data_IF_364029538229
#
_entry.id   IF_364029538229
#
_cell.length_a   1.000
_cell.length_b   1.000
_cell.length_c   1.000
_cell.angle_alpha   90.00
_cell.angle_beta   90.00
_cell.angle_gamma   90.00
#
_symmetry.space_group_name_H-M   'P 1'
#
loop_
_entity.id
_entity.type
_entity.pdbx_description
1 polymer ?
#
# COMPACT_ATOMS: atom_id res chain seq x y z
N UNK A 1 -22.12 -3.97 16.64
CA UNK A 1 -21.65 -2.84 17.02
C UNK A 1 -21.61 -2.60 18.52
N UNK A 2 -22.58 -2.97 19.43
CA UNK A 2 -22.36 -3.09 20.91
C UNK A 2 -21.12 -3.44 20.90
N UNK A 3 -20.51 -5.10 20.94
CA UNK A 3 -19.65 -5.49 21.48
C UNK A 3 -18.21 -4.54 20.69
N UNK A 4 -18.18 -4.25 19.72
CA UNK A 4 -17.50 -3.21 19.44
C UNK A 4 -16.61 -2.17 20.92
N UNK A 5 -18.07 -1.61 21.02
CA UNK A 5 -17.91 0.05 21.54
C UNK A 5 -17.60 -0.79 23.11
N UNK A 6 -18.17 -1.91 24.04
CA UNK A 6 -17.10 -2.64 24.88
C UNK A 6 -15.54 -3.11 24.91
N UNK A 7 -15.53 -3.60 23.92
CA UNK A 7 -13.81 -3.63 24.03
C UNK A 7 -13.15 -2.48 23.73
N UNK A 8 -14.00 -1.25 23.11
CA UNK A 8 -12.97 0.17 23.04
C UNK A 8 -13.13 0.83 24.49
N UNK A 9 -14.58 0.49 25.25
CA UNK A 9 -14.57 1.24 26.35
C UNK A 9 -13.64 0.68 27.50
N UNK A 10 -13.33 -1.24 27.53
CA UNK A 10 -12.41 -1.52 28.64
C UNK A 10 -11.02 -1.30 28.01
N UNK A 11 -10.83 -1.16 27.01
CA UNK A 11 -9.37 -0.81 26.72
C UNK A 11 -8.94 0.41 26.82
N UNK A 12 -9.63 1.71 26.66
CA UNK A 12 -9.73 3.04 27.32
C UNK A 12 -9.67 2.98 28.52
N UNK A 13 -10.79 1.96 29.67
CA UNK A 13 -10.63 2.47 31.15
C UNK A 13 -9.39 1.97 31.36
N UNK A 14 -9.41 0.62 31.23
CA UNK A 14 -8.20 -0.63 32.12
C UNK A 14 -6.77 -0.40 31.30
N UNK A 15 -6.78 -0.40 30.57
CA UNK A 15 -5.32 0.10 29.68
C UNK A 15 -5.06 1.33 29.03
N UNK A 16 -5.73 2.40 28.54
CA UNK A 16 -5.26 3.80 28.05
C UNK A 16 -4.87 4.54 29.26
N UNK A 17 -6.27 4.89 29.79
CA UNK A 17 -6.36 5.52 31.35
C UNK A 17 -5.18 5.33 32.13
N UNK A 18 -4.59 4.03 32.36
CA UNK A 18 -3.38 3.52 33.50
C UNK A 18 -2.00 3.75 32.92
N UNK A 19 -2.07 3.94 31.20
CA UNK A 19 -0.71 4.23 31.03
C UNK A 19 -0.10 5.88 31.14
N UNK A 20 1.00 5.91 31.48
CA UNK A 20 2.08 6.81 31.89
C UNK A 20 1.61 8.01 31.18
N UNK A 21 2.10 8.91 31.62
CA UNK A 21 1.69 10.13 30.74
C UNK A 21 2.83 10.30 29.44
N UNK A 22 4.01 10.03 29.45
CA UNK A 22 4.92 10.37 28.65
C UNK A 22 4.63 9.45 27.68
N UNK A 23 4.30 8.11 27.80
CA UNK A 23 3.82 7.08 26.95
C UNK A 23 2.76 7.69 25.97
N UNK A 24 1.69 8.44 26.80
CA UNK A 24 0.32 8.96 26.04
C UNK A 24 1.08 10.08 24.91
N UNK A 25 1.83 10.85 25.55
CA UNK A 25 2.43 12.22 25.09
C UNK A 25 3.03 11.77 23.76
N UNK A 26 3.91 10.52 24.09
CA UNK A 26 4.56 9.93 22.75
C UNK A 26 3.55 9.51 21.76
N UNK A 27 2.46 8.37 21.84
CA UNK A 27 1.48 8.14 21.46
C UNK A 27 0.97 9.10 20.22
N UNK A 28 0.28 10.36 21.11
CA UNK A 28 -0.28 11.03 20.64
C UNK A 28 0.66 11.97 19.51
N UNK A 29 1.78 12.43 20.08
CA UNK A 29 2.55 13.31 19.25
C UNK A 29 3.26 12.28 17.57
N UNK A 30 3.11 11.17 17.58
CA UNK A 30 3.32 10.10 16.54
C UNK A 30 2.04 10.19 15.97
N UNK A 31 0.72 9.95 16.25
CA UNK A 31 -0.82 10.06 15.39
C UNK A 31 -0.60 11.79 14.95
N UNK A 32 -0.26 12.92 15.76
CA UNK A 32 -0.37 13.79 15.27
C UNK A 32 0.39 14.47 14.02
N UNK A 33 1.78 14.01 13.84
CA UNK A 33 2.83 13.86 13.09
C UNK A 33 2.28 13.25 11.40
N UNK A 34 1.54 12.02 11.84
CA UNK A 34 0.86 11.42 10.77
C UNK A 34 -0.85 12.16 10.11
N UNK A 35 -1.42 12.62 11.07
CA UNK A 35 -2.20 13.67 10.93
C UNK A 35 -2.00 15.13 9.95
N UNK A 36 -0.88 15.36 10.45
CA UNK A 36 -0.57 17.23 10.08
C UNK A 36 -0.47 16.76 8.51
N UNK A 37 -0.36 15.64 7.53
CA UNK A 37 0.40 15.53 6.65
C UNK A 37 -1.34 16.07 5.79
N UNK A 38 -2.01 15.86 6.38
CA UNK A 38 -4.02 15.99 5.97
C UNK A 38 -3.85 17.21 6.56
N UNK A 39 -3.78 17.79 7.60
CA UNK A 39 -4.21 19.28 7.89
C UNK A 39 -3.50 20.39 7.35
N UNK A 40 -1.92 19.79 7.52
CA UNK A 40 -0.96 21.34 6.64
C UNK A 40 -1.29 21.56 5.27
N UNK A 41 -1.87 20.72 4.40
CA UNK A 41 -2.40 20.77 3.10
C UNK A 41 -3.32 21.21 2.76
N UNK A 42 -4.10 22.26 2.36
CA UNK A 42 -5.69 22.25 1.95
C UNK A 42 -6.25 21.61 1.11
N UNK A 43 -5.43 20.89 -0.03
CA UNK A 43 -6.22 19.99 -1.28
C UNK A 43 -6.12 19.11 -1.01
N UNK A 44 -5.04 18.06 0.49
CA UNK A 44 -4.82 17.20 0.68
C UNK A 44 -6.19 16.68 1.56
N UNK A 45 -6.19 17.72 2.32
CA UNK A 45 -7.44 17.85 3.33
C UNK A 45 -8.63 17.68 2.55
N UNK A 46 -9.29 18.52 1.83
CA UNK A 46 -10.12 18.56 0.62
C UNK A 46 -10.90 16.98 0.13
N UNK A 47 -9.46 16.83 -0.62
CA UNK A 47 -9.59 15.11 -1.10
C UNK A 47 -9.66 13.80 -0.21
N UNK A 48 -8.86 14.02 1.10
CA UNK A 48 -9.08 12.96 1.83
C UNK A 48 -9.91 13.13 3.31
N UNK A 49 -10.23 14.04 3.08
CA UNK A 49 -11.31 14.62 4.39
C UNK A 49 -12.64 15.18 4.06
N UNK A 50 -12.93 15.23 2.89
CA UNK A 50 -14.26 15.85 1.92
C UNK A 50 -15.60 16.07 3.47
N UNK A 51 -16.11 17.27 3.27
CA UNK A 51 -17.84 17.38 3.91
C UNK A 51 -18.58 15.70 3.91
N UNK A 52 -19.24 15.56 5.10
CA UNK A 52 -20.41 14.78 4.97
C UNK A 52 -21.09 15.27 3.50
N UNK A 53 -21.67 16.24 3.83
CA UNK A 53 -22.62 16.31 2.77
C UNK A 53 -21.91 15.96 1.04
N UNK A 54 -20.48 16.24 1.08
CA UNK A 54 -19.95 15.58 -0.40
C UNK A 54 -20.43 14.25 -0.79
N UNK A 55 -20.55 13.33 0.33
CA UNK A 55 -21.40 11.90 0.02
C UNK A 55 -23.07 11.84 -0.21
N UNK A 56 -23.41 12.55 0.45
CA UNK A 56 -24.75 12.54 0.15
C UNK A 56 -25.74 13.48 -1.34
N UNK A 57 -24.95 14.24 -1.54
CA UNK A 57 -25.34 15.46 -2.61
C UNK A 57 -24.52 14.84 -3.63
N UNK A 58 -25.42 14.67 -4.64
CA UNK A 58 -24.82 14.55 -6.09
C UNK A 58 -23.92 15.65 -6.36
N UNK A 59 -22.49 15.04 -6.66
CA UNK A 59 -21.67 16.39 -7.20
C UNK A 59 -22.63 16.78 -8.17
N UNK A 60 -21.97 18.38 -8.54
CA UNK A 60 -21.94 19.32 -10.21
C UNK A 60 -21.21 18.61 -10.79
N UNK A 61 -20.93 18.82 -12.35
CA UNK A 61 -20.18 18.92 -12.91
C UNK A 61 -18.80 19.56 -12.30
N UNK A 62 -17.59 19.62 -12.55
CA UNK A 62 -16.33 19.74 -12.23
C UNK A 62 -16.20 19.80 -10.87
N UNK A 63 -17.33 19.62 -9.64
CA UNK A 63 -17.01 19.30 -8.08
C UNK A 63 -15.75 18.34 -7.88
N UNK A 64 -14.96 18.68 -6.81
CA UNK A 64 -14.53 16.99 -5.96
C UNK A 64 -15.18 16.22 -5.73
N UNK A 65 -15.12 14.91 -5.75
CA UNK A 65 -15.55 13.95 -5.67
C UNK A 65 -14.73 12.96 -4.59
N UNK A 66 -15.10 12.79 -4.00
CA UNK A 66 -14.34 11.84 -2.72
C UNK A 66 -14.33 10.64 -3.58
N UNK A 67 -13.16 9.59 -3.14
CA UNK A 67 -12.90 8.54 -3.77
C UNK A 67 -13.43 7.76 -3.08
N UNK A 68 -14.28 6.57 -4.38
CA UNK A 68 -15.32 5.43 -3.96
C UNK A 68 -14.34 4.56 -3.32
N UNK A 69 -15.10 3.57 -1.85
CA UNK A 69 -14.30 2.72 -1.83
C UNK A 69 -13.20 2.02 -2.78
N UNK A 70 -11.74 1.68 -2.62
CA UNK A 70 -11.26 1.02 -3.66
C UNK A 70 -12.29 -0.45 -4.08
N UNK A 71 -12.78 -1.20 -3.10
CA UNK A 71 -13.19 -2.40 -3.20
C UNK A 71 -14.34 -2.31 -4.47
N UNK A 72 -15.21 -1.10 -4.95
CA UNK A 72 -15.93 -1.20 -6.12
C UNK A 72 -15.46 -0.46 -6.64
N UNK A 73 -14.22 0.39 -6.76
CA UNK A 73 -13.13 0.34 -7.74
C UNK A 73 -12.84 -1.03 -8.51
N UNK A 74 -12.25 -1.50 -8.06
CA UNK A 74 -12.14 -2.79 -8.47
C UNK A 74 -13.04 -3.68 -9.22
N UNK A 75 -14.32 -3.53 -8.93
CA UNK A 75 -15.49 -4.16 -9.49
C UNK A 75 -15.82 -3.78 -10.47
N UNK A 76 -15.84 -2.49 -10.60
CA UNK A 76 -16.56 -1.83 -12.06
C UNK A 76 -15.59 -1.77 -13.52
N UNK A 77 -14.18 -2.13 -12.81
CA UNK A 77 -13.52 -1.77 -14.11
C UNK A 77 -12.97 -0.31 -14.54
N UNK A 78 -12.35 0.19 -13.49
CA UNK A 78 -12.25 1.67 -13.71
C UNK A 78 -10.60 1.77 -13.71
N UNK A 79 -9.89 2.79 -14.20
CA UNK A 79 -8.83 3.30 -14.26
C UNK A 79 -8.33 3.95 -13.62
N UNK A 80 -7.02 3.80 -11.98
CA UNK A 80 -7.18 4.78 -11.31
C UNK A 80 -5.22 5.51 -11.55
N UNK A 81 -5.43 6.63 -11.59
CA UNK A 81 -4.38 7.31 -11.61
C UNK A 81 -3.60 7.98 -10.84
N UNK A 82 -2.65 7.56 -9.85
CA UNK A 82 -2.16 8.20 -8.93
C UNK A 82 -0.55 9.24 -9.05
N UNK A 83 -1.09 10.62 -9.50
CA UNK A 83 0.42 11.28 -9.71
C UNK A 83 0.51 12.16 -8.37
N UNK A 84 1.46 11.67 -7.81
CA UNK A 84 2.42 12.15 -6.78
C UNK A 84 3.59 13.15 -7.27
N UNK A 85 3.53 14.48 -6.76
CA UNK A 85 4.88 15.09 -7.12
C UNK A 85 5.88 15.04 -5.94
N UNK A 86 6.70 13.90 -6.07
CA UNK A 86 7.53 13.61 -4.64
C UNK A 86 8.54 14.55 -4.48
N UNK A 87 9.53 15.49 -5.94
CA UNK A 87 10.26 16.41 -5.23
C UNK A 87 9.58 17.84 -4.39
N UNK A 88 8.29 18.06 -4.98
CA UNK A 88 7.55 19.14 -4.06
C UNK A 88 7.66 18.75 -2.42
N UNK A 89 6.77 17.48 -2.09
CA UNK A 89 6.67 17.25 -0.87
C UNK A 89 7.08 15.80 -0.99
N UNK A 90 8.21 14.97 -0.60
CA UNK A 90 8.56 13.93 -0.54
C UNK A 90 7.89 12.71 0.67
N UNK A 91 7.72 13.22 1.73
CA UNK A 91 6.88 13.09 2.95
C UNK A 91 5.22 12.92 2.57
N UNK A 92 4.75 13.79 2.20
CA UNK A 92 3.46 13.29 2.05
C UNK A 92 3.27 12.43 0.59
N UNK A 93 4.66 12.72 -0.03
CA UNK A 93 3.65 11.34 -1.50
C UNK A 93 4.13 10.34 -1.14
N UNK A 94 4.95 10.16 0.17
CA UNK A 94 5.25 8.53 0.36
C UNK A 94 4.19 8.55 0.98
N UNK A 95 3.54 9.03 2.22
CA UNK A 95 2.71 8.88 3.25
C UNK A 95 1.48 8.35 2.63
N UNK A 96 0.70 9.72 1.40
CA UNK A 96 -0.65 8.68 1.01
C UNK A 96 -0.54 7.69 0.05
N UNK A 97 0.80 7.48 -0.74
CA UNK A 97 1.18 6.51 -1.43
C UNK A 97 1.07 5.03 -0.82
N UNK A 98 2.00 5.20 0.35
CA UNK A 98 1.88 3.99 0.69
C UNK A 98 0.68 3.40 1.82
N UNK A 99 -0.65 5.01 1.97
CA UNK A 99 -1.78 4.49 2.48
C UNK A 99 -2.57 3.76 1.24
N UNK A 100 -2.88 4.51 0.23
CA UNK A 100 -3.61 4.61 -1.30
C UNK A 100 -3.06 2.71 -1.41
N UNK A 101 -1.78 2.55 -1.29
CA UNK A 101 -1.52 1.29 -1.71
C UNK A 101 -1.89 -0.41 -0.65
N UNK A 102 -1.75 0.50 0.70
CA UNK A 102 -2.25 -0.55 1.63
C UNK A 102 -3.74 -1.05 1.52
N UNK A 103 -4.18 -0.02 1.25
CA UNK A 103 -5.86 -0.08 1.17
C UNK A 103 -6.15 -0.87 -0.16
N UNK A 104 -5.96 -0.85 -1.48
CA UNK A 104 -5.49 -1.73 -2.26
C UNK A 104 -5.30 -2.83 -2.21
N UNK A 105 -4.02 -3.04 -1.75
CA UNK A 105 -4.11 -4.48 -1.12
C UNK A 105 -4.57 -4.83 -0.57
N UNK A 106 -5.86 -4.14 0.69
CA UNK A 106 -6.38 -4.65 1.41
C UNK A 106 -7.73 -5.16 0.30
N UNK A 107 -8.35 -4.40 -0.09
CA UNK A 107 -9.48 -4.49 -1.26
C UNK A 107 -9.16 -5.78 -1.93
N UNK A 108 -7.65 -5.84 -2.23
CA UNK A 108 -7.13 -6.73 -3.46
C UNK A 108 -7.43 -8.65 -2.77
N UNK A 109 -6.84 -8.66 -1.40
CA UNK A 109 -7.23 -9.21 -0.63
C UNK A 109 -8.48 -9.99 -0.13
N UNK A 110 -9.05 -9.15 0.02
CA UNK A 110 -10.78 -9.32 0.33
C UNK A 110 -11.43 -9.88 -0.81
N UNK A 111 -11.22 -9.79 -2.06
CA UNK A 111 -11.90 -10.74 -3.21
C UNK A 111 -11.82 -11.82 -2.97
N UNK A 112 -10.84 -12.87 -2.06
CA UNK A 112 -9.95 -13.49 -2.80
C UNK A 112 -11.28 -14.65 -1.79
N UNK A 113 -11.58 -14.40 -0.47
CA UNK A 113 -13.07 -15.34 -0.36
C UNK A 113 -14.35 -15.06 -1.04
N UNK A 114 -14.33 -13.85 -1.18
CA UNK A 114 -15.57 -13.40 -2.34
C UNK A 114 -15.60 -14.56 -3.77
N UNK A 115 -14.19 -14.80 -4.70
CA UNK A 115 -14.33 -15.62 -5.79
C UNK A 115 -14.25 -16.86 -5.31
N UNK A 116 -14.46 -17.41 -3.95
CA UNK A 116 -14.02 -18.58 -3.38
C UNK A 116 -15.54 -19.30 -3.55
N UNK A 117 -16.36 -18.36 -2.76
CA UNK A 117 -17.80 -18.47 -2.51
C UNK A 117 -18.74 -17.87 -3.73
N UNK A 118 -17.90 -17.64 -5.24
CA UNK A 118 -18.78 -17.42 -6.40
C UNK A 118 -17.75 -17.14 -7.50
N UNK A 119 -17.00 -18.49 -7.52
CA UNK A 119 -16.14 -19.03 -8.74
C UNK A 119 -16.72 -18.72 -9.90
N UNK A 120 -18.03 -18.85 -10.35
CA UNK A 120 -18.36 -18.36 -11.94
C UNK A 120 -18.69 -17.07 -12.12
N UNK A 121 -18.66 -15.92 -11.38
CA UNK A 121 -18.81 -14.98 -11.60
C UNK A 121 -17.86 -14.35 -12.51
N UNK A 122 -18.25 -13.12 -13.42
CA UNK A 122 -17.34 -12.50 -14.48
C UNK A 122 -15.78 -11.73 -13.48
N UNK A 123 -15.38 -12.23 -12.44
CA UNK A 123 -14.38 -12.05 -12.08
C UNK A 123 -13.42 -11.26 -13.21
N UNK A 124 -12.66 -9.74 -12.90
CA UNK A 124 -11.83 -9.04 -13.89
C UNK A 124 -10.59 -9.48 -13.13
N UNK A 125 -9.73 -9.40 -13.83
CA UNK A 125 -8.28 -9.12 -13.87
C UNK A 125 -7.77 -8.02 -13.56
N UNK A 126 -6.95 -7.71 -12.61
CA UNK A 126 -6.62 -6.37 -11.56
C UNK A 126 -5.19 -6.00 -11.94
N UNK A 127 -4.63 -5.14 -12.80
CA UNK A 127 -3.39 -4.54 -12.97
C UNK A 127 -3.25 -3.74 -11.85
N UNK A 128 -1.70 -3.94 -11.23
CA UNK A 128 -1.22 -2.77 -10.41
C UNK A 128 -0.06 -2.14 -11.05
N UNK A 129 0.06 -1.30 -11.63
CA UNK A 129 1.49 -0.68 -12.62
C UNK A 129 1.98 0.45 -11.35
N UNK A 130 3.14 0.02 -11.03
CA UNK A 130 3.99 1.25 -10.75
C UNK A 130 5.16 1.65 -10.89
N UNK A 131 5.62 2.58 -11.16
CA UNK A 131 7.03 3.37 -11.58
C UNK A 131 7.89 3.28 -10.08
N UNK A 132 8.80 3.71 -10.33
CA UNK A 132 10.04 3.83 -9.15
C UNK A 132 9.29 3.05 -7.89
N UNK A 133 9.08 1.82 -7.88
CA UNK A 133 8.04 0.96 -6.95
C UNK A 133 9.15 1.06 -5.79
N UNK A 134 10.45 1.05 -5.57
CA UNK A 134 11.07 1.32 -4.61
C UNK A 134 11.35 2.35 -3.64
N UNK A 135 10.79 3.60 -4.31
CA UNK A 135 10.29 4.85 -3.55
C UNK A 135 8.67 4.57 -2.66
N UNK A 136 7.79 3.82 -3.21
CA UNK A 136 6.26 3.87 -2.79
C UNK A 136 6.40 2.31 -2.41
N UNK A 137 7.46 2.04 -1.61
CA UNK A 137 7.32 0.82 -1.21
C UNK A 137 6.89 1.14 0.80
N UNK A 138 6.00 0.16 0.91
CA UNK A 138 6.00 0.42 2.52
C UNK A 138 7.25 -0.59 3.19
N UNK A 139 7.72 -0.28 3.70
CA UNK A 139 9.32 -1.48 5.43
C UNK A 139 8.49 -1.53 5.69
N UNK A 140 9.10 -3.07 6.16
CA UNK A 140 8.76 -4.02 7.14
C UNK A 140 8.88 -3.40 8.38
N UNK A 141 8.00 -3.31 8.95
CA UNK A 141 7.93 -2.62 10.70
C UNK A 141 7.59 -4.20 11.27
N UNK A 142 8.51 -4.62 12.55
CA UNK A 142 8.63 -5.07 13.03
C UNK A 142 7.85 -4.79 14.19
N UNK A 143 6.41 -5.29 14.61
CA UNK A 143 5.74 -4.91 15.83
C UNK A 143 5.62 -6.12 16.82
N UNK A 144 6.65 -6.57 17.40
CA UNK A 144 7.13 -7.55 18.50
C UNK A 144 7.32 -8.28 17.72
N UNK A 145 7.57 -9.82 17.70
CA UNK A 145 7.84 -10.92 17.23
C UNK A 145 6.73 -11.42 15.88
N UNK A 146 5.73 -10.65 15.86
CA UNK A 146 4.71 -10.94 14.97
C UNK A 146 5.33 -10.01 13.25
N UNK A 147 5.59 -10.54 11.97
CA UNK A 147 5.87 -9.96 11.17
C UNK A 147 4.28 -9.39 10.78
N UNK A 148 4.79 -7.83 10.27
CA UNK A 148 3.38 -7.34 9.71
C UNK A 148 2.96 -7.68 8.61
N UNK A 149 1.81 -8.21 8.22
CA UNK A 149 1.04 -8.55 7.12
C UNK A 149 1.07 -7.89 5.92
N UNK A 150 1.18 -6.41 6.48
CA UNK A 150 1.45 -5.62 4.98
C UNK A 150 2.35 -5.48 4.36
N UNK A 151 3.19 -6.22 4.46
CA UNK A 151 4.72 -6.75 3.49
C UNK A 151 3.95 -6.74 2.04
N UNK A 152 4.73 -6.26 0.97
CA UNK A 152 4.53 -6.22 0.04
C UNK A 152 4.91 -7.52 -1.11
N UNK A 153 5.81 -8.39 0.08
CA UNK A 153 6.23 -9.64 -0.58
C UNK A 153 5.09 -10.96 -0.37
N UNK A 154 4.60 -10.76 0.49
CA UNK A 154 3.41 -11.60 1.29
C UNK A 154 1.74 -10.67 0.35
N UNK A 155 1.86 -9.66 0.05
CA UNK A 155 0.71 -9.45 -0.85
C UNK A 155 0.44 -10.08 -2.07
N UNK A 156 1.84 -9.54 -2.86
CA UNK A 156 1.81 -10.32 -3.97
C UNK A 156 1.48 -11.85 -4.51
N UNK A 157 2.43 -12.31 -3.42
CA UNK A 157 2.27 -13.78 -3.39
C UNK A 157 1.11 -14.31 -2.79
N UNK A 158 0.37 -13.60 -2.41
CA UNK A 158 -1.64 -14.12 -2.35
C UNK A 158 -2.13 -13.54 -3.29
N UNK A 159 -2.12 -12.47 -3.70
CA UNK A 159 -2.76 -11.47 -5.00
C UNK A 159 -3.06 -12.53 -5.82
N UNK A 160 -2.14 -13.29 -6.67
CA UNK A 160 -2.42 -14.34 -8.39
C UNK A 160 -4.04 -14.88 -7.92
N UNK A 161 -4.95 -15.30 -6.27
CA UNK A 161 -5.44 -15.90 -6.32
C UNK A 161 -6.80 -14.97 -6.38
N UNK A 162 -5.93 -13.50 -5.86
CA UNK A 162 -7.59 -12.52 -6.64
C UNK A 162 -7.33 -11.79 -8.23
N UNK A 163 -6.59 -12.73 -8.50
CA UNK A 163 -6.58 -12.05 -10.30
C UNK A 163 -5.56 -10.87 -10.35
N UNK A 164 -4.62 -10.54 -9.59
CA UNK A 164 -4.10 -9.35 -9.22
C UNK A 164 -2.80 -9.19 -10.27
N UNK A 165 -2.45 -9.09 -11.46
CA UNK A 165 -1.47 -8.92 -11.90
C UNK A 165 -0.34 -7.69 -12.43
N UNK A 166 0.38 -7.84 -11.06
CA UNK A 166 1.68 -6.77 -10.60
C UNK A 166 2.51 -6.29 -11.75
N UNK A 167 2.68 -4.99 -12.14
CA UNK A 167 3.77 -4.86 -13.02
C UNK A 167 4.99 -3.37 -12.43
N UNK A 168 6.12 -3.71 -11.85
CA UNK A 168 6.29 -2.83 -11.42
C UNK A 168 7.80 -2.46 -12.04
N UNK A 169 8.50 -0.87 -12.03
CA UNK A 169 9.68 -0.99 -12.28
C UNK A 169 10.50 -0.49 -11.52
N UNK A 170 11.46 -0.20 -11.55
CA UNK A 170 13.06 0.04 -10.59
C UNK A 170 14.42 0.43 -11.43
N UNK A 171 14.90 1.43 -10.87
CA UNK A 171 15.98 1.67 -11.51
C UNK A 171 16.89 0.59 -11.19
N UNK A 172 17.52 -0.11 -10.32
CA UNK A 172 18.21 -1.02 -10.48
C UNK A 172 17.45 -2.36 -9.28
N UNK A 173 18.35 -3.25 -9.34
CA UNK A 173 17.97 -4.55 -7.82
C UNK A 173 18.68 -3.80 -6.83
N UNK A 174 19.71 -3.10 -6.89
CA UNK A 174 20.39 -2.39 -5.65
C UNK A 174 19.60 -0.97 -5.24
N UNK A 175 18.37 -0.54 -6.05
CA UNK A 175 17.41 0.62 -5.23
C UNK A 175 16.63 -0.03 -4.45
N UNK A 176 15.76 -1.65 -4.98
CA UNK A 176 15.22 -2.50 -4.70
C UNK A 176 15.75 -3.07 -3.35
N UNK A 177 17.22 -3.23 -3.14
CA UNK A 177 17.71 -4.30 -2.18
C UNK A 177 17.83 -3.08 -0.92
N UNK A 178 18.27 -1.56 -1.52
CA UNK A 178 18.39 -0.29 -0.03
C UNK A 178 17.07 -0.34 0.20
N UNK A 179 15.97 -0.41 -0.39
CA UNK A 179 14.62 0.07 0.23
C UNK A 179 14.08 -1.22 0.67
N UNK A 180 14.64 -2.53 0.94
CA UNK A 180 14.10 -3.22 1.61
C UNK A 180 14.86 -3.54 2.67
N UNK A 181 16.11 -3.07 2.84
CA UNK A 181 16.79 -3.15 4.50
C UNK A 181 17.13 -4.72 4.37
N UNK A 182 16.65 -5.81 3.73
CA UNK A 182 17.35 -6.72 3.72
C UNK A 182 17.52 -8.11 2.70
N UNK A 183 18.45 -8.24 2.78
CA UNK A 183 18.75 -9.58 1.66
C UNK A 183 17.38 -10.72 1.26
N UNK A 184 16.98 -10.82 2.69
CA UNK A 184 15.84 -12.03 2.21
C UNK A 184 14.33 -11.32 1.38
N UNK A 185 14.19 -9.92 1.81
CA UNK A 185 13.27 -9.16 1.18
C UNK A 185 13.22 -8.99 -0.19
N UNK A 186 14.17 -8.43 -0.81
CA UNK A 186 14.75 -8.25 -2.04
C UNK A 186 13.88 -9.80 -2.88
N UNK A 187 14.75 -10.49 -2.51
CA UNK A 187 14.38 -11.91 -3.00
C UNK A 187 13.71 -13.09 -2.81
N UNK A 188 12.67 -12.40 -2.02
CA UNK A 188 11.25 -12.66 -2.02
C UNK A 188 10.56 -12.13 -2.88
N UNK A 189 10.59 -10.96 -2.90
CA UNK A 189 9.79 -9.99 -3.99
C UNK A 189 10.04 -10.52 -5.46
N UNK A 190 11.29 -10.66 -5.93
CA UNK A 190 12.04 -10.94 -6.89
C UNK A 190 11.21 -12.00 -7.45
N UNK A 191 11.21 -13.33 -6.48
CA UNK A 191 10.27 -14.22 -6.35
C UNK A 191 9.08 -14.53 -7.09
N UNK A 192 8.24 -13.39 -6.63
CA UNK A 192 6.72 -12.76 -6.71
C UNK A 192 6.42 -12.64 -8.01
N UNK A 193 7.56 -12.07 -9.00
CA UNK A 193 7.11 -11.63 -9.96
C UNK A 193 8.12 -13.24 -11.31
N UNK A 194 7.37 -13.44 -12.19
CA UNK A 194 7.88 -14.60 -12.50
C UNK A 194 8.56 -14.12 -14.14
N UNK A 195 8.26 -13.07 -14.35
CA UNK A 195 8.69 -12.57 -15.67
C UNK A 195 9.12 -11.23 -15.22
N UNK A 196 11.18 -11.13 -15.98
CA UNK A 196 11.80 -9.75 -15.19
C UNK A 196 12.52 -9.99 -16.81
N UNK A 197 12.45 -8.01 -17.10
CA UNK A 197 12.62 -7.63 -18.12
C UNK A 197 14.08 -6.40 -17.49
N UNK A 198 15.18 -7.21 -18.02
CA UNK A 198 16.47 -6.18 -17.57
C UNK A 198 16.62 -4.94 -18.99
N UNK A 199 16.75 -4.21 -18.67
CA UNK A 199 17.71 -3.13 -19.57
C UNK A 199 18.74 -3.12 -19.75
N UNK A 200 19.66 -2.05 -20.16
CA UNK A 200 20.76 -1.68 -20.32
C UNK A 200 21.00 -0.98 -18.86
N UNK A 201 21.77 -1.30 -17.56
CA UNK A 201 22.30 -0.75 -16.62
C UNK A 201 23.50 -0.84 -16.12
N UNK A 202 23.97 0.43 -15.35
CA UNK A 202 25.49 0.47 -15.28
C UNK A 202 25.56 -0.25 -13.69
N UNK A 203 24.81 -0.69 -13.29
CA UNK A 203 24.61 -1.14 -11.90
C UNK A 203 25.30 -2.82 -11.51
N UNK A 204 26.26 -2.57 -11.18
CA UNK A 204 27.29 -4.23 -11.06
C UNK A 204 26.02 -5.15 -10.65
N UNK A 205 25.54 -5.09 -9.54
CA UNK A 205 24.46 -6.08 -8.47
C UNK A 205 23.34 -6.12 -9.77
N UNK A 206 23.23 -5.34 -10.22
CA UNK A 206 21.60 -5.62 -11.00
C UNK A 206 22.09 -6.71 -12.38
N UNK A 207 23.32 -5.90 -13.10
CA UNK A 207 24.33 -6.74 -14.23
C UNK A 207 24.46 -8.21 -13.49
N UNK A 208 24.97 -8.61 -12.33
CA UNK A 208 25.47 -9.99 -12.05
C UNK A 208 23.96 -10.46 -11.68
N UNK A 209 23.19 -10.50 -10.71
CA UNK A 209 21.82 -10.61 -10.79
C UNK A 209 20.92 -11.29 -11.98
N UNK A 210 21.44 -10.50 -12.92
CA UNK A 210 20.28 -11.27 -14.24
C UNK A 210 21.30 -12.35 -15.19
N UNK A 211 22.48 -12.10 -14.98
CA UNK A 211 23.17 -13.00 -15.51
C UNK A 211 22.96 -14.02 -14.62
N UNK A 212 23.15 -14.23 -13.18
CA UNK A 212 22.68 -15.34 -12.56
C UNK A 212 21.27 -16.13 -12.80
N UNK A 213 20.25 -15.51 -12.73
CA UNK A 213 18.67 -15.38 -13.52
C UNK A 213 18.50 -15.85 -14.92
N UNK A 214 19.37 -15.78 -15.58
CA UNK A 214 19.02 -16.08 -16.65
C UNK A 214 20.18 -17.36 -17.17
N UNK A 215 21.07 -18.23 -16.21
CA UNK A 215 21.60 -19.30 -16.02
C UNK A 215 22.99 -18.60 -17.16
N UNK A 216 23.57 -19.96 -17.30
CA UNK A 216 24.93 -19.87 -18.68
C UNK A 216 24.34 -21.39 -19.66
N UNK A 217 24.67 -20.25 -20.68
CA UNK A 217 24.45 -21.07 -22.08
C UNK A 217 25.37 -22.13 -21.81
N UNK A 218 25.09 -23.33 -22.34
CA UNK A 218 26.21 -24.68 -22.30
C UNK A 218 26.34 -24.27 -23.80
#
# INVERSE_FOLDING_TARGET
RRHRLEAIQRWFNHTWRKLDQRVKASIIEGIVVFLSLFDENPAVYRAFCPPRSAYITPPKPGDPRPLPPLEDLLETGHVLGLNFPVAMNPALARGLGVMLKLDFQRAVLQRIPKMAANPQAPWRDLLFVADEYHAARARRRFVGERLDPTGDERAFALSRQARLIPIVATQSVSSLRSALGSDEGWRTLMQCFRTKVFLATSDEFTARTAAELCGRAD
#
